data_IF_801247033215
#
_entry.id   IF_801247033215
#
_cell.length_a   1.000
_cell.length_b   1.000
_cell.length_c   1.000
_cell.angle_alpha   90.00
_cell.angle_beta   90.00
_cell.angle_gamma   90.00
#
_symmetry.space_group_name_H-M   'P 1'
#
loop_
_entity.id
_entity.type
_entity.pdbx_description
1 polymer ?
#
# COMPACT_ATOMS: atom_id res chain seq x y z
N UNK A 1 -1.34 -0.44 -12.90
CA UNK A 1 -1.26 -0.49 -11.49
C UNK A 1 -2.40 0.79 -11.35
N UNK A 2 -2.16 0.64 -9.62
CA UNK A 2 -2.62 2.13 -9.71
C UNK A 2 -1.70 2.96 -7.95
N UNK A 3 -1.94 4.33 -7.90
CA UNK A 3 -1.37 4.96 -6.95
C UNK A 3 -1.95 6.29 -6.80
N UNK A 4 -2.64 6.52 -5.54
CA UNK A 4 -3.04 8.10 -5.57
C UNK A 4 -2.62 8.50 -3.99
N UNK A 5 -1.58 9.71 -3.74
CA UNK A 5 -1.07 10.12 -2.89
C UNK A 5 -1.25 11.67 -2.45
N UNK A 6 -0.51 12.31 -2.08
CA UNK A 6 0.41 13.39 -1.36
C UNK A 6 1.51 13.21 -2.38
N UNK A 7 1.99 14.38 -3.21
CA UNK A 7 3.25 14.74 -3.76
C UNK A 7 4.36 14.81 -2.89
N UNK A 8 4.13 15.35 -1.85
CA UNK A 8 5.43 15.71 -0.71
C UNK A 8 5.33 14.87 0.23
N UNK A 9 4.34 13.37 0.60
CA UNK A 9 4.14 12.60 1.33
C UNK A 9 5.59 12.01 1.33
N UNK A 10 6.73 11.45 0.19
CA UNK A 10 7.59 10.72 0.34
C UNK A 10 8.70 10.86 -0.48
N UNK A 11 9.87 11.12 -1.10
CA UNK A 11 10.78 10.91 -2.08
C UNK A 11 10.88 10.01 -3.02
N UNK A 12 9.97 9.04 -2.62
CA UNK A 12 9.45 7.97 -3.62
C UNK A 12 7.96 8.48 -4.44
N UNK A 13 7.01 8.76 -3.42
CA UNK A 13 6.39 9.41 -4.16
C UNK A 13 6.37 10.45 -5.07
N UNK A 14 7.56 11.31 -5.17
CA UNK A 14 7.81 12.49 -5.69
C UNK A 14 8.51 12.40 -7.04
N UNK A 15 9.04 10.63 -6.80
CA UNK A 15 10.03 10.23 -8.10
C UNK A 15 9.27 9.27 -9.04
N UNK A 16 7.77 8.61 -8.04
CA UNK A 16 6.82 8.39 -8.64
C UNK A 16 6.02 9.16 -9.92
N UNK A 17 5.91 10.20 -9.44
CA UNK A 17 4.97 11.16 -10.29
C UNK A 17 5.54 11.79 -11.08
N UNK A 18 7.15 11.93 -11.11
CA UNK A 18 8.25 12.42 -12.00
C UNK A 18 8.12 11.49 -13.13
N UNK A 19 7.96 10.13 -13.10
CA UNK A 19 8.13 9.46 -13.86
C UNK A 19 6.97 9.00 -14.62
N UNK A 20 5.95 9.30 -13.90
CA UNK A 20 4.43 8.62 -13.99
C UNK A 20 3.26 9.02 -14.69
N UNK A 21 3.44 10.64 -13.87
CA UNK A 21 2.72 11.50 -13.39
C UNK A 21 2.11 11.79 -14.37
N UNK A 22 0.56 12.57 -14.24
CA UNK A 22 -0.26 13.11 -15.88
C UNK A 22 0.71 14.04 -16.71
N UNK A 23 0.34 13.58 -18.14
CA UNK A 23 1.18 14.71 -18.75
C UNK A 23 2.37 14.51 -19.13
N UNK A 24 3.05 13.52 -18.36
CA UNK A 24 4.65 12.83 -17.99
C UNK A 24 5.07 12.36 -19.42
N UNK A 25 6.06 12.70 -20.25
CA UNK A 25 5.94 11.68 -21.80
C UNK A 25 7.11 10.70 -21.55
N UNK A 26 6.76 9.40 -21.93
CA UNK A 26 7.01 8.46 -22.21
C UNK A 26 6.36 7.58 -20.82
N UNK A 27 5.47 8.20 -19.73
CA UNK A 27 4.64 7.22 -18.55
C UNK A 27 4.16 6.00 -19.47
N UNK A 28 4.42 4.93 -18.38
CA UNK A 28 3.78 3.66 -18.88
C UNK A 28 2.20 3.42 -18.40
N UNK A 29 1.27 3.59 -19.40
CA UNK A 29 0.28 3.95 -19.86
C UNK A 29 -0.47 2.72 -19.31
N UNK A 30 0.07 1.29 -18.51
CA UNK A 30 -0.51 0.52 -17.21
C UNK A 30 -0.36 1.18 -15.86
N UNK A 31 0.10 2.32 -15.53
CA UNK A 31 0.39 2.95 -14.81
C UNK A 31 -0.55 4.00 -14.64
N UNK A 32 -2.06 3.82 -13.47
CA UNK A 32 -2.60 5.30 -13.32
C UNK A 32 -1.94 6.06 -11.52
N UNK A 33 -0.77 6.69 -12.27
CA UNK A 33 -0.30 7.37 -11.12
C UNK A 33 -0.81 8.76 -10.90
N UNK A 34 -1.06 9.55 -9.77
CA UNK A 34 -1.29 10.94 -9.58
C UNK A 34 -1.57 11.20 -8.05
N UNK A 35 -1.04 13.14 -7.93
CA UNK A 35 -1.25 13.26 -6.76
C UNK A 35 -2.83 13.53 -6.58
N UNK A 36 -3.51 13.85 -5.54
CA UNK A 36 -5.13 13.83 -4.61
C UNK A 36 -4.83 15.25 -4.83
N UNK A 37 -5.80 15.79 -5.53
CA UNK A 37 -6.32 17.28 -5.36
C UNK A 37 -6.60 17.23 -3.83
N UNK A 38 -6.33 18.39 -3.14
CA UNK A 38 -7.27 18.79 -1.39
C UNK A 38 -6.02 17.74 -0.45
N UNK A 39 -5.27 17.09 -0.72
CA UNK A 39 -4.47 16.43 -0.08
C UNK A 39 -3.41 17.38 0.32
N UNK A 40 -3.08 18.76 0.19
CA UNK A 40 -2.15 19.62 0.36
C UNK A 40 -2.96 21.22 0.88
N UNK A 41 -2.78 21.32 1.99
CA UNK A 41 -3.52 22.92 2.45
C UNK A 41 -2.01 23.72 1.94
N UNK A 42 -2.29 24.82 0.82
CA UNK A 42 -1.21 25.82 0.99
C UNK A 42 -0.59 25.73 -0.01
N UNK A 43 0.16 24.72 -0.43
CA UNK A 43 1.45 24.66 -1.57
C UNK A 43 0.50 24.90 -3.05
N UNK A 44 1.28 26.05 -3.64
CA UNK A 44 0.88 26.15 -5.02
C UNK A 44 1.74 24.65 -5.84
N UNK A 45 0.63 23.49 -5.68
CA UNK A 45 1.55 22.34 -6.50
C UNK A 45 1.48 22.63 -8.00
N UNK A 46 2.41 22.45 -8.68
CA UNK A 46 2.70 22.93 -10.11
C UNK A 46 2.42 20.92 -10.28
N UNK A 47 2.43 20.14 -9.56
CA UNK A 47 2.24 18.51 -10.35
C UNK A 47 0.49 18.68 -10.60
N UNK A 48 0.20 18.34 -12.01
CA UNK A 48 -1.05 17.80 -11.89
C UNK A 48 -1.51 16.67 -11.26
N UNK A 49 -2.75 16.89 -11.03
CA UNK A 49 -3.67 16.16 -10.01
C UNK A 49 -4.68 15.46 -10.61
N UNK A 50 -5.41 14.19 -10.01
CA UNK A 50 -6.56 13.67 -10.33
C UNK A 50 -7.93 13.57 -8.89
N UNK A 51 -8.45 13.85 -9.46
CA UNK A 51 -9.70 13.14 -7.65
C UNK A 51 -9.40 12.06 -7.21
N UNK A 52 -9.34 11.91 -5.97
CA UNK A 52 -9.36 10.91 -5.48
C UNK A 52 -10.14 9.40 -6.34
N UNK A 53 -9.67 8.56 -6.33
CA UNK A 53 -9.57 7.35 -6.88
C UNK A 53 -10.89 6.47 -6.39
N UNK A 54 -11.94 5.98 -6.70
CA UNK A 54 -13.43 5.44 -6.13
C UNK A 54 -12.93 3.92 -5.31
N UNK A 55 -13.08 3.55 -4.37
CA UNK A 55 -12.09 2.38 -3.84
C UNK A 55 -12.59 1.41 -4.76
N UNK A 56 -13.54 1.15 -5.38
CA UNK A 56 -14.09 0.09 -6.57
C UNK A 56 -13.39 0.10 -7.53
N UNK A 57 -12.82 1.02 -8.35
CA UNK A 57 -11.93 1.33 -8.92
C UNK A 57 -10.74 1.19 -8.98
N UNK A 58 -10.22 1.37 -7.36
CA UNK A 58 -8.59 0.87 -7.45
C UNK A 58 -8.98 -0.92 -6.97
N UNK A 59 -10.09 -1.63 -6.66
CA UNK A 59 -10.29 -2.84 -5.73
C UNK A 59 -10.20 -3.56 -7.35
N UNK A 60 -10.36 -2.87 -8.74
CA UNK A 60 -10.40 -3.60 -9.78
C UNK A 60 -8.84 -3.54 -10.39
N UNK A 61 -8.03 -3.17 -9.99
CA UNK A 61 -6.90 -2.88 -10.49
C UNK A 61 -5.82 -4.52 -9.64
N UNK A 62 -5.25 -5.10 -10.32
CA UNK A 62 -4.50 -6.05 -10.35
C UNK A 62 -3.36 -5.95 -9.38
N UNK A 63 -2.16 -4.79 -9.51
CA UNK A 63 -1.34 -3.96 -8.71
C UNK A 63 -1.64 -2.61 -8.02
N UNK A 64 -1.78 -2.57 -7.16
CA UNK A 64 -1.71 -1.54 -6.36
C UNK A 64 -0.12 -1.36 -5.83
N UNK A 65 0.03 0.01 -5.78
CA UNK A 65 1.30 0.89 -4.95
C UNK A 65 0.86 1.49 -4.07
N UNK A 66 1.84 1.58 -3.35
CA UNK A 66 1.92 2.02 -1.69
C UNK A 66 3.24 2.11 -1.41
N UNK A 67 3.42 3.43 -1.28
CA UNK A 67 4.74 4.23 -0.68
C UNK A 67 4.14 5.12 0.25
N UNK A 68 5.24 4.49 0.93
CA UNK A 68 5.32 4.92 2.51
C UNK A 68 4.90 6.94 2.89
N UNK A 69 3.95 6.98 3.90
CA UNK A 69 3.60 8.66 3.82
C UNK A 69 3.69 8.90 5.18
N UNK A 70 5.29 8.41 5.86
CA UNK A 70 5.42 9.26 6.93
C UNK A 70 4.56 8.96 8.39
N UNK A 71 3.52 8.56 8.60
CA UNK A 71 2.58 8.57 9.58
C UNK A 71 1.58 7.15 9.93
N UNK A 72 2.62 6.14 8.77
CA UNK A 72 1.10 5.11 8.79
C UNK A 72 0.56 5.03 7.87
N UNK A 73 0.48 4.22 6.92
CA UNK A 73 -0.44 4.53 5.45
C UNK A 73 -1.74 3.71 6.02
N UNK A 74 -2.69 4.48 5.99
CA UNK A 74 -3.86 4.07 6.34
C UNK A 74 -4.51 3.86 4.88
N UNK A 75 -3.90 3.85 4.02
CA UNK A 75 -4.03 3.11 2.82
C UNK A 75 -3.20 1.89 2.83
N UNK A 76 -2.28 1.13 3.42
CA UNK A 76 -2.11 -0.01 3.02
C UNK A 76 -2.85 -0.90 3.65
N UNK A 77 -3.62 -0.80 4.64
CA UNK A 77 -4.55 -2.04 5.40
C UNK A 77 -5.67 -2.05 3.99
N UNK A 78 -6.08 -1.10 3.48
CA UNK A 78 -7.08 -1.52 2.19
C UNK A 78 -6.80 -2.65 1.32
N UNK A 79 -5.33 -1.87 1.06
CA UNK A 79 -4.62 -2.59 -0.30
C UNK A 79 -3.86 -3.69 0.01
N UNK A 80 -3.58 -3.88 1.20
CA UNK A 80 -3.66 -6.02 1.71
C UNK A 80 -4.57 -6.73 1.69
N UNK A 81 -6.19 -5.91 2.07
CA UNK A 81 -7.22 -6.54 2.63
C UNK A 81 -7.65 -6.78 0.82
N UNK A 82 -7.06 -6.07 -0.59
CA UNK A 82 -7.77 -5.66 -1.71
C UNK A 82 -7.99 -7.08 -2.38
N UNK A 83 -6.90 -7.96 -1.67
CA UNK A 83 -6.54 -9.44 -2.86
C UNK A 83 -5.78 -8.67 -4.44
N UNK A 84 -5.16 -7.37 -4.52
CA UNK A 84 -4.20 -6.60 -5.09
C UNK A 84 -3.24 -7.21 -5.09
N UNK A 85 -2.17 -7.53 -5.75
CA UNK A 85 -1.02 -7.58 -5.38
C UNK A 85 -0.46 -6.13 -5.04
N UNK A 86 0.35 -5.92 -3.94
CA UNK A 86 0.96 -4.63 -3.21
C UNK A 86 2.26 -4.74 -3.65
N UNK A 87 2.42 -3.41 -4.60
CA UNK A 87 4.18 -3.28 -4.29
C UNK A 87 4.29 -2.24 -4.06
N UNK A 88 5.30 -2.20 -2.72
CA UNK A 88 5.71 -1.11 -1.61
C UNK A 88 6.95 -1.05 -1.73
N UNK A 89 7.80 -0.35 -0.90
CA UNK A 89 9.35 -0.48 -0.61
C UNK A 89 8.87 -1.14 0.88
N UNK A 90 10.29 -1.85 1.47
CA UNK A 90 10.30 -2.14 2.38
C UNK A 90 9.77 -1.33 3.67
N UNK A 91 9.15 -1.68 4.37
CA UNK A 91 8.05 -1.08 5.79
C UNK A 91 9.65 -0.69 6.64
N UNK A 92 8.82 0.39 6.79
CA UNK A 92 10.25 1.43 7.57
C UNK A 92 9.78 1.16 9.06
N UNK A 93 8.32 1.25 9.22
CA UNK A 93 7.55 1.47 10.80
C UNK A 93 6.97 -0.38 10.79
N UNK A 94 6.71 -0.28 12.38
CA UNK A 94 5.91 -1.18 12.66
C UNK A 94 4.37 -0.68 13.01
N UNK A 95 3.01 -0.90 13.07
CA UNK A 95 1.88 -0.36 12.82
C UNK A 95 1.27 -1.87 13.48
N UNK A 96 0.16 -1.25 13.91
CA UNK A 96 -1.18 -2.86 14.18
C UNK A 96 -1.01 -3.46 13.49
N UNK A 97 -0.63 -3.84 12.14
CA UNK A 97 -0.78 -4.84 11.24
C UNK A 97 0.40 -5.01 11.19
N UNK A 98 1.51 -5.34 11.78
CA UNK A 98 2.88 -6.16 12.36
C UNK A 98 3.42 -6.02 10.38
N UNK A 99 3.59 -4.43 9.81
CA UNK A 99 4.40 -4.99 8.48
C UNK A 99 5.50 -5.07 8.51
N UNK A 100 6.71 -5.15 9.49
CA UNK A 100 7.65 -5.56 9.77
C UNK A 100 7.65 -7.01 9.46
N UNK A 101 6.56 -7.23 9.67
CA UNK A 101 6.58 -9.32 9.42
C UNK A 101 6.64 -9.08 7.94
N UNK A 102 5.85 -8.93 7.32
CA UNK A 102 5.49 -8.86 5.92
C UNK A 102 6.94 -9.59 5.07
N UNK A 103 6.72 -10.20 4.37
CA UNK A 103 7.81 -11.29 3.36
C UNK A 103 7.63 -10.74 2.50
N UNK A 104 8.67 -10.22 1.72
CA UNK A 104 8.96 -9.95 -0.13
C UNK A 104 8.85 -11.04 -0.35
N UNK A 105 7.98 -10.83 -1.78
CA UNK A 105 7.49 -11.91 -2.70
C UNK A 105 6.24 -12.95 -1.91
N UNK A 106 5.84 -12.47 -0.86
CA UNK A 106 5.16 -13.50 -0.30
C UNK A 106 3.96 -12.73 -0.02
N UNK A 107 3.75 -11.36 0.51
CA UNK A 107 2.58 -10.69 0.85
C UNK A 107 2.43 -9.43 0.17
N UNK A 108 3.96 -9.37 -0.30
CA UNK A 108 4.17 -7.88 -1.68
C UNK A 108 5.58 -7.74 -2.38
N UNK A 109 5.33 -7.18 -3.28
CA UNK A 109 6.23 -6.86 -4.37
C UNK A 109 7.13 -6.22 -3.70
N UNK A 110 8.40 -6.36 -3.50
CA UNK A 110 9.62 -5.32 -3.04
C UNK A 110 9.79 -4.32 -4.28
N UNK A 111 9.64 -3.06 -4.03
CA UNK A 111 10.04 -1.65 -4.50
C UNK A 111 11.66 -1.30 -4.11
N UNK A 112 12.75 -0.38 -5.18
CA UNK A 112 12.94 -0.59 -4.65
C UNK A 112 12.95 1.48 -4.18
N UNK A 113 13.32 1.74 -3.49
CA UNK A 113 12.54 2.84 -2.48
C UNK A 113 13.91 4.20 -3.29
N UNK A 114 14.53 3.72 -3.93
CA UNK A 114 15.65 4.50 -4.77
C UNK A 114 14.97 5.12 -6.14
N UNK A 115 14.54 4.29 -6.75
CA UNK A 115 14.18 4.01 -8.04
C UNK A 115 12.56 3.45 -8.24
N UNK A 116 11.39 4.22 -7.45
CA UNK A 116 10.46 3.45 -7.28
C UNK A 116 9.53 3.96 -8.76
N UNK A 117 9.74 4.75 -9.80
CA UNK A 117 9.18 5.00 -10.89
C UNK A 117 9.99 3.74 -12.13
N UNK A 118 10.97 3.30 -12.26
CA UNK A 118 10.97 2.10 -13.35
C UNK A 118 10.87 0.93 -12.28
N UNK A 119 10.48 0.70 -10.84
CA UNK A 119 10.43 -0.47 -10.48
C UNK A 119 9.05 -1.04 -10.52
N UNK A 120 7.98 0.36 -10.37
CA UNK A 120 6.98 0.24 -10.82
C UNK A 120 6.27 -0.78 -11.90
N UNK A 121 7.17 0.08 -13.00
CA UNK A 121 6.68 -0.82 -14.17
C UNK A 121 7.38 -1.76 -14.35
N UNK A 122 8.73 -2.52 -13.75
CA UNK A 122 8.84 -3.90 -13.44
C UNK A 122 8.14 -4.72 -12.64
N UNK A 123 7.35 -4.07 -11.27
CA UNK A 123 6.25 -4.71 -10.86
C UNK A 123 5.29 -5.54 -11.78
N UNK A 124 4.29 -4.17 -12.86
CA UNK A 124 3.48 -4.86 -13.41
C UNK A 124 3.97 -5.55 -14.68
N UNK A 125 5.07 -5.52 -15.12
CA UNK A 125 5.97 -6.82 -16.40
C UNK A 125 5.85 -7.68 -15.70
N UNK A 126 6.38 -8.03 -14.27
CA UNK A 126 6.52 -9.09 -13.81
C UNK A 126 5.16 -10.12 -12.81
N UNK A 127 4.16 -9.31 -12.88
CA UNK A 127 2.81 -9.64 -12.47
C UNK A 127 2.20 -10.30 -13.97
N UNK A 128 2.36 -9.63 -15.43
CA UNK A 128 1.76 -9.78 -15.90
C UNK A 128 2.88 -11.14 -16.67
N UNK A 129 4.32 -11.37 -16.69
CA UNK A 129 4.85 -12.82 -16.66
C UNK A 129 4.60 -13.98 -15.89
N UNK A 130 3.68 -13.13 -14.67
CA UNK A 130 3.74 -14.81 -13.59
C UNK A 130 2.13 -14.43 -12.80
N UNK A 131 1.27 -14.05 -13.69
CA UNK A 131 -0.03 -13.81 -13.19
C UNK A 131 -0.45 -14.98 -12.10
N UNK A 132 -0.03 -16.28 -11.92
CA UNK A 132 -0.87 -17.19 -10.58
C UNK A 132 0.10 -16.72 -9.60
N UNK A 133 1.77 -15.90 -9.70
CA UNK A 133 1.98 -16.30 -8.80
C UNK A 133 1.47 -14.63 -8.09
N UNK A 134 1.33 -13.32 -8.98
CA UNK A 134 1.35 -12.42 -8.51
C UNK A 134 -0.46 -12.62 -7.63
N UNK A 135 -1.19 -13.05 -8.50
CA UNK A 135 -2.76 -13.92 -7.37
C UNK A 135 -2.35 -14.05 -6.01
N UNK A 136 -1.23 -14.61 -5.97
CA UNK A 136 -0.98 -15.49 -4.73
C UNK A 136 -0.38 -14.72 -3.72
N UNK A 137 0.62 -13.66 -4.16
CA UNK A 137 0.89 -12.47 -3.05
C UNK A 137 -0.31 -12.17 -2.74
N UNK A 138 -1.23 -11.21 -3.69
CA UNK A 138 -2.59 -10.62 -2.91
C UNK A 138 -3.19 -11.58 -2.14
N UNK A 139 -3.22 -12.58 -2.46
CA UNK A 139 -4.44 -13.40 -1.84
C UNK A 139 -3.63 -13.83 -0.56
N UNK A 140 -2.51 -13.97 -0.17
CA UNK A 140 -1.25 -13.80 1.24
C UNK A 140 -1.50 -12.39 2.04
N UNK A 141 -1.53 -11.36 1.20
CA UNK A 141 -1.57 -9.98 2.01
C UNK A 141 -3.21 -9.86 2.36
N UNK A 142 -4.28 -10.47 1.95
CA UNK A 142 -5.61 -10.49 2.05
C UNK A 142 -5.82 -11.16 3.42
N UNK A 143 -5.10 -12.55 3.74
CA UNK A 143 -4.99 -13.49 4.51
C UNK A 143 -4.24 -12.83 6.08
N UNK A 144 -3.16 -11.69 5.63
CA UNK A 144 -2.17 -11.05 5.91
C UNK A 144 -3.43 -9.75 7.46
N UNK A 145 -4.07 -9.55 6.55
CA UNK A 145 -4.60 -8.58 7.17
C UNK A 145 -6.04 -8.92 7.77
N UNK A 146 -6.67 -10.51 7.55
CA UNK A 146 -7.34 -10.73 8.05
C UNK A 146 -6.76 -11.64 9.71
N UNK A 147 -6.23 -12.16 9.60
CA UNK A 147 -5.32 -12.76 10.23
C UNK A 147 -4.99 -11.36 11.79
N UNK A 148 -3.95 -10.67 11.15
CA UNK A 148 -3.48 -9.80 12.02
C UNK A 148 -4.52 -8.27 12.22
N UNK A 149 -5.38 -8.14 11.49
CA UNK A 149 -6.30 -6.90 11.74
C UNK A 149 -7.59 -7.04 12.03
N UNK A 150 -7.89 -7.82 11.76
CA UNK A 150 -9.69 -8.55 11.85
C UNK A 150 -9.78 -9.93 12.65
N UNK A 151 -8.35 -10.76 12.95
CA UNK A 151 -8.73 -11.63 13.46
C UNK A 151 -8.03 -11.48 15.21
N UNK A 152 -7.95 -13.50 15.42
CA UNK A 152 -7.39 -13.27 17.03
C UNK A 152 -6.05 -12.90 17.63
N UNK A 153 -5.26 -12.56 16.54
CA UNK A 153 -3.68 -12.11 16.53
C UNK A 153 -4.14 -10.34 16.40
N UNK A 154 -5.58 -9.70 16.13
CA UNK A 154 -5.67 -8.55 15.95
C UNK A 154 -5.65 -7.50 17.07
N UNK A 155 -5.31 -6.26 17.15
CA UNK A 155 -5.98 -5.57 18.35
C UNK A 155 -7.11 -5.94 18.93
N UNK A 156 -8.14 -6.22 18.21
CA UNK A 156 -9.40 -6.67 19.12
C UNK A 156 -8.98 -8.20 19.88
N UNK A 157 -8.81 -9.29 19.34
CA UNK A 157 -8.50 -10.39 20.02
C UNK A 157 -7.75 -10.15 20.96
N UNK A 158 -6.15 -9.04 21.08
CA UNK A 158 -5.49 -9.18 22.05
C UNK A 158 -6.06 -8.60 23.01
N UNK A 159 -6.98 -7.03 22.76
CA UNK A 159 -8.00 -6.43 23.73
C UNK A 159 -8.41 -7.66 24.66
N UNK A 160 -9.47 -8.62 23.84
CA UNK A 160 -10.16 -9.97 24.94
C UNK A 160 -9.15 -10.42 25.65
N UNK A 161 -7.93 -11.13 25.03
CA UNK A 161 -6.96 -12.09 25.98
C UNK A 161 -6.67 -11.34 26.56
N UNK A 162 -6.53 -10.40 26.95
CA UNK A 162 -5.44 -9.05 27.91
C UNK A 162 -7.01 -8.70 29.08
N UNK A 163 -8.47 -8.61 28.63
CA UNK A 163 -9.48 -8.55 29.38
C UNK A 163 -9.29 -9.87 30.26
N UNK A 164 -9.95 -10.77 29.38
CA UNK A 164 -10.15 -11.89 30.01
C UNK A 164 -8.77 -12.55 31.46
N UNK A 165 -8.22 -11.97 31.15
CA UNK A 165 -6.72 -12.46 32.02
C UNK A 165 -6.84 -11.99 32.67
N UNK A 166 -7.26 -10.08 33.11
CA UNK A 166 -7.39 -9.22 33.90
C UNK A 166 -8.30 -9.05 34.89
N UNK A 167 -9.37 -10.06 34.24
CA UNK A 167 -11.02 -10.07 34.79
C UNK A 167 -10.46 -11.27 35.41
N UNK A 168 -10.34 -12.34 35.20
CA UNK A 168 -9.55 -13.64 35.73
C UNK A 168 -8.91 -13.63 37.07
N UNK A 169 -7.73 -13.00 37.11
CA UNK A 169 -6.76 -11.94 38.67
C UNK A 169 -7.99 -11.46 39.07
N UNK A 170 -9.01 -11.32 39.20
CA UNK A 170 -9.58 -10.21 40.08
C UNK A 170 -8.87 -8.98 40.47
N UNK A 171 -8.19 -8.15 39.63
CA UNK A 171 -6.77 -7.44 39.23
C UNK A 171 -7.80 -6.03 39.05
N UNK A 172 -9.20 -5.86 38.90
CA UNK A 172 -9.98 -4.90 38.75
C UNK A 172 -10.90 -4.84 39.70
#
# INVERSE_FOLDING_TARGET
AVWRGAPDASPAAAALLAAHGPGVAGADARLDVAAVTGSVADAPSTTPTKPPLPLKTALGRRVVLALADGDGDASLAWALASRSALAMPPPALCSGLMEDLLVPWTHYIPLDAASPGANATAAVDWCEANMAACEAIGAAGAAWVTAWGLGEMGEVGISEAVARVAFADGRV
#
